data_IF_376531968420
#
_entry.id   IF_376531968420
#
_cell.length_a   1.000
_cell.length_b   1.000
_cell.length_c   1.000
_cell.angle_alpha   90.00
_cell.angle_beta   90.00
_cell.angle_gamma   90.00
#
_symmetry.space_group_name_H-M   'P 1'
#
loop_
_entity.id
_entity.type
_entity.pdbx_description
1 polymer ?
#
# COMPACT_ATOMS: atom_id res chain seq x y z
N UNK A 1 7.79 -8.46 -24.67
CA UNK A 1 8.33 -8.53 -23.52
C UNK A 1 6.72 -8.56 -22.10
N UNK A 2 6.43 -10.01 -21.89
CA UNK A 2 5.21 -8.90 -21.14
C UNK A 2 5.46 -8.56 -19.61
N UNK A 3 4.91 -7.73 -19.21
CA UNK A 3 5.28 -6.68 -18.05
C UNK A 3 5.16 -7.81 -16.86
N UNK A 4 6.14 -7.38 -15.48
CA UNK A 4 6.74 -7.99 -14.61
C UNK A 4 5.22 -8.04 -13.58
N UNK A 5 4.59 -7.59 -13.88
CA UNK A 5 3.27 -7.41 -13.21
C UNK A 5 1.86 -7.45 -13.99
N UNK A 6 1.92 -7.85 -15.45
CA UNK A 6 0.55 -8.44 -16.01
C UNK A 6 -0.41 -8.90 -14.24
N UNK A 7 -1.41 -8.17 -14.17
CA UNK A 7 -2.41 -8.80 -13.66
C UNK A 7 -3.12 -10.02 -14.15
N UNK A 8 -2.64 -10.54 -15.12
CA UNK A 8 -3.55 -11.53 -15.70
C UNK A 8 -3.45 -13.28 -15.25
N UNK A 9 -2.89 -13.17 -13.66
CA UNK A 9 -2.31 -13.88 -13.26
C UNK A 9 -3.73 -14.92 -12.31
N UNK A 10 -4.52 -15.65 -13.15
CA UNK A 10 -5.34 -15.97 -11.97
C UNK A 10 -4.75 -17.67 -10.81
N UNK A 11 -4.60 -17.59 -10.26
CA UNK A 11 -4.75 -18.84 -9.16
C UNK A 11 -3.26 -18.70 -8.62
N UNK A 12 -2.01 -17.52 -8.94
CA UNK A 12 -0.81 -17.52 -8.08
C UNK A 12 -1.37 -17.13 -6.76
N UNK A 13 -0.18 -18.08 -6.00
CA UNK A 13 0.18 -17.97 -4.78
C UNK A 13 0.54 -17.35 -4.08
N UNK A 14 -0.23 -15.74 -3.71
CA UNK A 14 0.89 -14.59 -3.12
C UNK A 14 1.23 -14.45 -1.87
N UNK A 15 2.40 -14.03 -1.34
CA UNK A 15 2.40 -13.12 -0.49
C UNK A 15 2.07 -12.12 0.03
N UNK A 16 1.43 -11.75 1.09
CA UNK A 16 0.56 -10.89 1.76
C UNK A 16 1.33 -9.95 3.19
N UNK A 17 1.57 -8.83 2.63
CA UNK A 17 2.72 -8.17 4.11
C UNK A 17 1.59 -7.67 4.78
N UNK A 18 1.00 -7.55 6.48
CA UNK A 18 0.35 -7.33 7.03
C UNK A 18 0.74 -6.71 8.39
N UNK A 19 0.04 -5.69 8.31
CA UNK A 19 0.23 -5.73 10.13
C UNK A 19 0.63 -6.48 11.34
N UNK A 20 1.21 -6.88 12.27
CA UNK A 20 0.79 -7.74 12.86
C UNK A 20 -0.13 -7.71 14.20
N UNK A 21 -0.72 -6.99 14.11
CA UNK A 21 -1.70 -6.63 14.97
C UNK A 21 -3.42 -6.35 13.73
N UNK A 22 -3.08 -6.97 12.64
CA UNK A 22 -4.21 -6.70 11.75
C UNK A 22 -5.31 -8.11 12.53
N UNK A 23 -6.59 -7.66 12.27
CA UNK A 23 -7.69 -8.63 12.79
C UNK A 23 -7.63 -10.39 12.15
N UNK A 24 -7.66 -11.37 13.31
CA UNK A 24 -7.84 -12.66 12.95
C UNK A 24 -8.53 -13.09 11.97
N UNK A 25 -9.96 -12.18 11.88
CA UNK A 25 -11.03 -12.37 10.77
C UNK A 25 -10.67 -11.86 9.68
N UNK A 26 -9.74 -10.83 9.05
CA UNK A 26 -9.01 -10.48 8.28
C UNK A 26 -7.72 -11.43 7.59
N UNK A 27 -7.08 -11.83 8.63
CA UNK A 27 -6.23 -12.76 8.30
C UNK A 27 -6.57 -14.28 7.89
N UNK A 28 -7.51 -14.75 8.32
CA UNK A 28 -8.83 -15.95 8.22
C UNK A 28 -8.89 -15.34 6.53
N UNK A 29 -9.82 -14.24 6.32
CA UNK A 29 -10.24 -13.93 4.70
C UNK A 29 -9.02 -14.04 3.84
N UNK A 30 -7.77 -13.19 4.16
CA UNK A 30 -6.91 -13.19 3.31
C UNK A 30 -6.04 -14.67 2.38
N UNK A 31 -6.21 -16.07 4.03
CA UNK A 31 -6.07 -17.17 3.42
C UNK A 31 -6.91 -17.77 2.65
N UNK A 32 -8.45 -17.41 2.61
CA UNK A 32 -9.57 -18.25 1.91
C UNK A 32 -9.01 -17.73 0.75
N UNK A 33 -9.12 -16.56 0.24
CA UNK A 33 -8.22 -15.98 -1.07
C UNK A 33 -7.33 -16.82 -1.43
N UNK A 34 -6.76 -17.73 -0.73
CA UNK A 34 -5.35 -18.29 -1.30
C UNK A 34 -3.88 -17.40 -1.36
N UNK A 35 -4.17 -16.04 -0.22
CA UNK A 35 -2.62 -15.83 0.06
C UNK A 35 -2.21 -15.98 1.29
N UNK A 36 -0.39 -16.19 1.51
CA UNK A 36 -0.06 -16.04 2.33
C UNK A 36 0.35 -14.87 3.22
N UNK A 37 -0.48 -14.47 4.20
CA UNK A 37 -0.08 -13.53 5.38
C UNK A 37 1.46 -13.70 5.74
N UNK A 38 2.22 -12.63 5.91
CA UNK A 38 3.41 -12.22 6.54
C UNK A 38 3.15 -11.31 7.22
N UNK A 39 3.26 -11.47 8.70
CA UNK A 39 3.08 -10.10 9.35
C UNK A 39 4.25 -9.41 9.74
N UNK A 40 4.41 -8.40 9.66
CA UNK A 40 5.34 -7.16 10.12
C UNK A 40 5.97 -7.03 11.35
N UNK A 41 6.71 -7.22 11.68
CA UNK A 41 7.37 -6.64 13.33
C UNK A 41 6.81 -5.22 13.38
N UNK A 42 6.98 -4.75 14.83
CA UNK A 42 7.16 -3.09 14.92
C UNK A 42 8.50 -2.53 14.88
N UNK A 43 8.59 -1.70 14.25
CA UNK A 43 10.10 -0.72 14.27
C UNK A 43 10.46 -0.15 15.29
N UNK A 44 10.89 -0.49 16.06
CA UNK A 44 11.69 0.25 17.45
C UNK A 44 11.78 1.93 16.95
N UNK A 45 12.01 2.19 16.00
CA UNK A 45 12.39 3.88 15.84
C UNK A 45 11.22 4.82 15.09
N UNK A 46 10.25 3.52 14.94
CA UNK A 46 8.70 4.93 14.41
C UNK A 46 7.85 4.85 15.09
N UNK A 47 7.07 5.52 15.24
CA UNK A 47 5.82 5.54 16.14
C UNK A 47 5.07 4.30 16.17
N UNK A 48 4.98 3.73 17.59
CA UNK A 48 4.03 2.78 18.22
C UNK A 48 2.88 2.34 16.90
N UNK A 49 1.62 3.48 16.57
CA UNK A 49 0.99 3.50 16.15
C UNK A 49 0.97 2.52 14.98
N UNK A 50 2.09 2.91 13.84
CA UNK A 50 2.35 2.81 12.78
C UNK A 50 3.55 1.78 12.27
N UNK A 51 4.17 1.55 13.70
CA UNK A 51 5.91 0.69 13.72
C UNK A 51 5.15 -0.37 12.94
N UNK A 52 4.44 -1.09 12.96
CA UNK A 52 4.12 -2.18 12.25
C UNK A 52 3.55 -2.52 10.95
N UNK A 53 2.97 -1.23 10.11
CA UNK A 53 2.33 -0.42 9.00
C UNK A 53 3.54 -1.18 7.82
N UNK A 54 3.02 -2.05 6.90
CA UNK A 54 3.81 -2.43 5.82
C UNK A 54 3.93 -1.67 4.90
N UNK A 55 3.58 -0.20 4.41
CA UNK A 55 4.53 0.39 3.68
C UNK A 55 4.89 1.61 4.46
N UNK A 56 5.37 1.44 5.12
CA UNK A 56 6.14 2.13 6.74
C UNK A 56 7.77 1.58 6.39
N UNK A 57 7.12 -0.28 6.17
CA UNK A 57 8.77 -0.56 6.68
C UNK A 57 8.83 -1.48 5.24
N UNK A 58 8.48 -1.34 4.45
CA UNK A 58 8.65 -2.20 2.92
C UNK A 58 7.86 -1.13 1.88
N UNK A 59 8.89 -1.55 0.86
CA UNK A 59 8.63 -1.24 -0.78
C UNK A 59 8.87 -2.40 -1.61
N UNK A 60 8.23 -3.25 -2.10
CA UNK A 60 8.22 -4.58 -3.30
C UNK A 60 8.22 -4.23 -4.52
N UNK A 61 9.20 -4.56 -4.71
CA UNK A 61 9.90 -4.66 -6.09
C UNK A 61 9.91 -5.74 -6.71
N UNK A 62 10.19 -5.53 -8.30
CA UNK A 62 10.42 -6.62 -9.29
C UNK A 62 11.44 -7.49 -8.37
N UNK A 63 12.69 -7.31 -7.67
CA UNK A 63 14.08 -8.18 -7.48
C UNK A 63 14.14 -8.47 -6.14
N UNK A 64 13.10 -8.00 -5.60
CA UNK A 64 13.04 -8.25 -3.95
C UNK A 64 12.31 -7.05 -3.21
N UNK A 65 12.49 -6.91 -1.96
CA UNK A 65 11.54 -6.35 -1.14
C UNK A 65 12.72 -5.35 0.06
N UNK A 66 12.53 -3.89 -0.64
CA UNK A 66 13.47 -2.57 0.33
C UNK A 66 13.12 -2.88 1.83
N UNK A 67 13.65 -3.03 2.52
CA UNK A 67 13.48 -3.00 3.94
C UNK A 67 14.51 -2.23 4.57
N UNK A 68 14.09 -1.83 5.94
CA UNK A 68 14.90 -1.52 7.18
C UNK A 68 15.78 -2.14 7.47
N UNK A 69 17.05 -2.00 8.11
CA UNK A 69 18.08 -2.75 8.13
C UNK A 69 17.76 -3.30 9.18
N UNK A 70 17.30 -2.67 10.52
CA UNK A 70 16.63 -3.09 11.74
C UNK A 70 15.61 -3.55 11.80
N UNK A 71 14.58 -3.89 10.81
CA UNK A 71 13.38 -4.49 11.10
C UNK A 71 13.17 -5.59 11.50
N UNK A 72 14.16 -7.06 11.52
CA UNK A 72 13.86 -8.06 12.16
C UNK A 72 13.34 -9.02 11.53
N UNK A 73 12.15 -8.58 10.35
CA UNK A 73 11.44 -9.57 9.23
C UNK A 73 12.70 -10.70 8.97
N UNK A 74 11.98 -12.43 9.37
CA UNK A 74 12.69 -13.32 8.74
C UNK A 74 11.75 -13.24 7.41
N UNK A 75 12.38 -14.12 6.31
CA UNK A 75 11.40 -14.82 5.43
C UNK A 75 12.48 -15.29 4.65
N UNK A 76 12.81 -16.98 4.43
CA UNK A 76 13.40 -17.73 4.36
C UNK A 76 13.64 -17.43 2.65
N UNK A 77 12.64 -17.32 2.00
CA UNK A 77 12.36 -17.43 0.33
C UNK A 77 12.08 -16.21 -0.18
N UNK A 78 11.80 -14.44 0.31
CA UNK A 78 11.71 -13.45 -0.23
C UNK A 78 13.45 -12.81 -0.23
N UNK A 79 13.57 -12.73 -1.71
CA UNK A 79 15.05 -11.62 -1.19
C UNK A 79 14.40 -10.00 -0.44
N UNK A 80 15.40 -10.04 0.43
CA UNK A 80 15.31 -8.84 1.24
C UNK A 80 16.40 -7.68 0.76
N UNK A 81 15.88 -6.73 0.33
CA UNK A 81 17.09 -5.41 0.34
C UNK A 81 16.99 -4.61 0.97
N UNK A 82 18.08 -4.62 2.16
CA UNK A 82 18.19 -3.85 2.88
C UNK A 82 18.32 -2.12 2.07
N UNK A 83 17.62 -0.85 2.90
CA UNK A 83 18.31 0.60 2.71
C UNK A 83 18.95 0.91 3.44
N UNK A 84 20.14 1.50 3.02
CA UNK A 84 20.98 2.02 3.66
C UNK A 84 20.46 3.07 5.02
N UNK A 85 19.53 4.03 4.56
CA UNK A 85 19.28 5.09 5.44
C UNK A 85 18.09 3.96 6.69
N UNK A 86 18.50 4.88 8.35
CA UNK A 86 17.66 4.44 9.05
C UNK A 86 16.33 5.08 9.08
N UNK A 87 15.54 5.07 9.59
CA UNK A 87 14.19 6.08 9.85
C UNK A 87 14.27 6.61 11.29
N UNK A 88 13.26 7.52 11.23
CA UNK A 88 13.35 8.35 12.57
C UNK A 88 11.56 8.62 12.93
N UNK A 89 11.73 8.72 14.09
CA UNK A 89 10.36 8.72 14.38
C UNK A 89 9.46 9.66 13.84
N UNK A 90 9.91 10.93 13.52
CA UNK A 90 9.31 12.15 12.97
C UNK A 90 8.91 12.39 12.02
N UNK A 91 8.52 12.51 10.96
CA UNK A 91 8.40 13.13 9.52
C UNK A 91 9.09 14.20 9.21
N UNK A 92 9.78 14.21 8.22
CA UNK A 92 9.35 13.24 7.23
C UNK A 92 10.13 11.96 7.21
N UNK A 93 11.26 11.59 8.19
CA UNK A 93 12.17 10.72 8.19
C UNK A 93 11.54 9.52 8.50
N UNK A 94 10.26 9.19 8.97
CA UNK A 94 9.61 7.71 9.44
C UNK A 94 9.64 7.60 7.10
N UNK A 95 8.92 8.21 6.68
CA UNK A 95 8.39 7.72 5.51
C UNK A 95 9.13 7.66 4.19
N UNK A 96 10.23 6.80 4.62
CA UNK A 96 11.78 5.93 3.50
C UNK A 96 11.30 5.37 2.31
N UNK A 97 10.29 4.67 3.03
CA UNK A 97 9.61 3.48 1.90
C UNK A 97 7.94 3.65 1.68
N UNK A 98 7.30 4.64 1.77
CA UNK A 98 6.23 4.91 1.83
C UNK A 98 6.17 5.56 0.31
N UNK A 99 5.99 4.59 -0.66
CA UNK A 99 6.23 5.21 -2.22
C UNK A 99 5.05 4.08 -2.68
N UNK A 100 4.10 4.43 -4.08
CA UNK A 100 3.21 3.63 -4.27
C UNK A 100 4.00 3.72 -5.92
N UNK A 101 3.93 2.38 -6.26
CA UNK A 101 3.48 1.97 -7.76
C UNK A 101 2.27 2.43 -8.40
N UNK A 102 2.02 2.48 -9.35
CA UNK A 102 0.49 2.61 -10.33
C UNK A 102 1.38 2.66 -11.50
N UNK A 103 1.32 1.54 -12.79
CA UNK A 103 1.79 1.13 -13.60
C UNK A 103 2.75 1.74 -14.16
N UNK A 104 3.23 2.47 -14.65
CA UNK A 104 4.51 3.27 -15.21
C UNK A 104 5.06 4.32 -14.05
N UNK A 105 4.61 4.77 -13.35
CA UNK A 105 4.93 6.00 -12.20
C UNK A 105 5.33 5.28 -10.94
N UNK A 106 6.31 6.25 -10.32
CA UNK A 106 6.29 5.89 -8.66
C UNK A 106 5.91 7.22 -8.37
N UNK A 107 5.05 6.99 -7.57
CA UNK A 107 4.13 8.48 -6.85
C UNK A 107 4.75 8.22 -5.07
N UNK A 108 5.89 9.52 -5.03
CA UNK A 108 6.38 9.47 -3.77
C UNK A 108 6.63 10.68 -3.09
N UNK A 109 7.17 11.28 -2.16
CA UNK A 109 7.81 12.75 -1.84
C UNK A 109 9.55 12.33 -2.02
N UNK A 110 10.14 12.68 -2.94
CA UNK A 110 11.29 12.63 -3.67
C UNK A 110 12.43 12.49 -2.34
N UNK A 111 12.31 13.74 -1.91
CA UNK A 111 13.16 14.18 -0.67
C UNK A 111 13.06 13.57 0.59
N UNK A 112 11.95 12.83 0.57
CA UNK A 112 12.09 11.96 1.66
C UNK A 112 12.20 10.11 1.67
N UNK A 113 12.10 10.16 -0.23
CA UNK A 113 11.88 8.76 -0.08
C UNK A 113 13.48 8.21 -0.33
N UNK A 114 13.95 7.09 0.36
CA UNK A 114 15.31 6.23 -0.05
C UNK A 114 15.86 6.62 -1.18
N UNK A 115 16.62 6.48 -1.24
CA UNK A 115 17.90 7.09 -2.60
C UNK A 115 17.93 5.26 -3.14
N UNK A 116 18.21 4.08 -2.41
CA UNK A 116 17.78 3.10 -3.20
C UNK A 116 16.58 2.64 -4.17
N UNK A 117 15.27 3.54 -3.54
CA UNK A 117 13.73 3.36 -4.07
C UNK A 117 13.76 3.83 -5.63
N UNK A 118 14.73 5.32 -5.54
CA UNK A 118 14.43 6.37 -6.56
C UNK A 118 15.52 5.40 -7.67
N UNK A 119 16.92 5.03 -7.28
CA UNK A 119 17.65 4.54 -7.83
C UNK A 119 16.97 3.28 -8.59
N UNK A 120 16.11 2.74 -7.83
CA UNK A 120 15.31 1.02 -8.49
C UNK A 120 14.44 2.31 -9.57
N UNK A 121 13.52 3.20 -9.32
CA UNK A 121 12.89 3.51 -10.28
C UNK A 121 13.35 3.92 -11.78
N UNK A 122 14.48 4.48 -11.30
CA UNK A 122 15.36 5.17 -12.16
C UNK A 122 15.80 3.60 -12.93
N UNK A 123 16.37 2.59 -12.57
CA UNK A 123 16.68 1.43 -13.55
C UNK A 123 15.59 0.38 -13.76
N UNK A 124 14.10 0.64 -13.47
CA UNK A 124 13.02 -0.22 -13.55
C UNK A 124 12.62 0.69 -14.77
N UNK A 125 13.05 1.94 -15.23
CA UNK A 125 12.37 2.99 -15.87
C UNK A 125 11.10 3.77 -15.49
N UNK A 126 10.72 3.58 -14.56
CA UNK A 126 9.65 4.22 -13.67
C UNK A 126 9.88 5.98 -13.24
N UNK A 127 8.94 6.49 -14.33
CA UNK A 127 8.61 8.15 -14.21
C UNK A 127 8.14 8.18 -12.87
N UNK A 128 9.26 9.23 -11.83
CA UNK A 128 8.60 9.63 -10.48
C UNK A 128 8.01 10.67 -10.82
N UNK A 129 7.00 10.43 -9.95
CA UNK A 129 5.08 11.25 -9.94
C UNK A 129 5.57 12.14 -8.41
N UNK A 130 6.23 13.23 -8.75
CA UNK A 130 6.63 13.76 -7.39
C UNK A 130 5.09 14.51 -6.44
N UNK A 131 5.23 14.29 -5.36
CA UNK A 131 4.30 15.18 -4.22
C UNK A 131 4.88 15.57 -3.32
N UNK A 132 3.96 16.14 -2.52
CA UNK A 132 4.26 16.69 -1.34
C UNK A 132 4.09 16.06 -0.28
N UNK A 133 2.97 15.06 -0.12
CA UNK A 133 2.62 14.21 0.98
C UNK A 133 3.59 12.92 0.70
N UNK A 134 4.42 12.77 2.15
CA UNK A 134 5.29 11.70 2.44
C UNK A 134 4.69 10.31 2.60
N UNK A 135 3.80 10.39 3.02
CA UNK A 135 2.54 8.81 3.27
C UNK A 135 1.81 9.08 1.96
N UNK A 136 2.91 8.87 0.83
CA UNK A 136 1.98 8.80 -0.80
C UNK A 136 1.28 7.35 -0.50
N UNK A 137 1.88 6.21 0.00
CA UNK A 137 1.37 4.83 -0.39
C UNK A 137 0.42 4.65 0.35
N UNK A 138 0.23 5.29 1.80
CA UNK A 138 -1.03 5.26 2.91
C UNK A 138 -2.25 5.85 2.16
N UNK A 139 -2.05 7.09 1.77
CA UNK A 139 -3.28 7.63 1.45
C UNK A 139 -3.57 7.41 -0.81
N UNK A 140 -2.94 6.14 -0.79
CA UNK A 140 -2.92 5.85 -2.04
C UNK A 140 -3.76 4.45 -2.40
N UNK A 141 -5.14 4.35 -2.61
CA UNK A 141 -5.91 2.86 -2.75
C UNK A 141 -5.16 2.77 -4.25
N UNK A 142 -4.26 1.67 -4.92
CA UNK A 142 -4.27 1.33 -6.24
C UNK A 142 -5.34 0.45 -6.68
N UNK A 143 -6.50 0.92 -7.65
CA UNK A 143 -7.16 0.11 -8.20
C UNK A 143 -6.88 -0.88 -9.34
N UNK A 144 -5.36 0.05 -9.83
CA UNK A 144 -5.09 -1.03 -12.04
C UNK A 144 -3.96 -0.03 -11.70
N UNK A 145 -3.50 -0.51 -12.93
CA UNK A 145 -2.33 0.34 -13.17
C UNK A 145 -2.79 1.59 -14.01
N UNK A 146 -4.16 1.76 -13.88
CA UNK A 146 -4.43 3.40 -14.56
C UNK A 146 -5.89 4.03 -13.64
N UNK A 147 -5.65 3.52 -12.31
CA UNK A 147 -6.95 3.94 -11.89
C UNK A 147 -6.66 3.41 -10.70
N UNK A 148 -6.68 4.31 -9.16
CA UNK A 148 -6.09 4.81 -8.04
C UNK A 148 -7.40 5.35 -7.25
N UNK A 149 -8.46 5.39 -6.05
CA UNK A 149 -8.67 5.99 -4.88
C UNK A 149 -7.92 6.78 -4.18
N UNK A 150 -8.43 8.40 -3.58
CA UNK A 150 -7.10 8.87 -2.68
C UNK A 150 -7.93 10.05 -2.01
N UNK A 151 -7.93 10.30 -0.78
CA UNK A 151 -8.41 11.69 0.25
C UNK A 151 -7.90 12.44 -0.34
N UNK A 152 -6.33 12.65 -0.56
CA UNK A 152 -5.82 13.55 -0.84
C UNK A 152 -5.82 14.22 -2.60
N UNK A 153 -5.84 15.71 -2.55
CA UNK A 153 -6.53 16.63 -3.64
C UNK A 153 -5.37 16.57 -4.24
N UNK A 154 -4.16 16.99 -3.54
CA UNK A 154 -2.59 16.74 -4.74
C UNK A 154 -2.39 15.62 -5.31
N UNK A 155 -2.19 14.55 -4.23
CA UNK A 155 -2.51 12.96 -5.23
C UNK A 155 -3.52 13.09 -6.09
N UNK A 156 -4.65 12.99 -5.87
CA UNK A 156 -5.93 13.09 -7.04
C UNK A 156 -5.48 14.02 -8.46
N UNK A 157 -4.84 15.45 -8.17
CA UNK A 157 -4.61 16.43 -9.14
C UNK A 157 -3.36 16.11 -9.77
N UNK A 158 -2.03 15.55 -9.22
CA UNK A 158 -0.92 14.86 -10.15
C UNK A 158 -0.87 13.86 -10.91
N UNK A 159 -2.09 12.44 -10.12
CA UNK A 159 -2.41 11.11 -11.03
C UNK A 159 -3.51 11.41 -12.46
N UNK A 160 -4.02 12.55 -11.96
CA UNK A 160 -5.02 13.00 -13.43
C UNK A 160 -4.03 13.63 -14.27
N UNK A 161 -3.38 14.27 -13.53
CA UNK A 161 -2.57 15.10 -14.70
C UNK A 161 -1.47 13.63 -15.69
N UNK A 162 -1.28 12.63 -15.42
CA UNK A 162 -0.20 12.41 -16.08
C UNK A 162 -1.53 11.02 -16.83
N UNK A 163 -2.95 11.25 -16.53
CA UNK A 163 -3.94 10.22 -17.57
C UNK A 163 -4.47 8.93 -16.39
N UNK A 164 -4.08 9.09 -15.01
CA UNK A 164 -4.85 7.87 -14.14
C UNK A 164 -6.30 8.33 -13.54
N UNK A 165 -7.07 7.44 -13.91
CA UNK A 165 -8.82 7.91 -13.76
C UNK A 165 -8.60 7.64 -12.38
N UNK A 166 -9.10 8.84 -11.37
CA UNK A 166 -8.99 9.03 -10.45
C UNK A 166 -10.63 9.32 -9.29
N UNK A 167 -10.65 7.98 -8.15
CA UNK A 167 -11.95 8.37 -7.60
C UNK A 167 -11.27 9.14 -5.95
N UNK A 168 -11.49 10.49 -6.28
CA UNK A 168 -11.32 11.30 -5.17
C UNK A 168 -12.43 11.05 -3.86
N UNK A 169 -12.16 10.92 -2.75
CA UNK A 169 -13.33 10.49 -1.73
C UNK A 169 -12.90 11.69 -0.41
N UNK A 170 -14.09 11.90 0.62
CA UNK A 170 -13.67 12.79 1.95
C UNK A 170 -12.65 11.75 2.56
N UNK A 171 -11.81 12.46 3.41
CA UNK A 171 -11.39 12.26 4.43
C UNK A 171 -11.98 11.98 5.39
N UNK A 172 -11.58 11.00 6.49
CA UNK A 172 -11.59 11.02 7.85
C UNK A 172 -12.84 9.58 8.22
N UNK A 173 -13.07 8.81 7.36
CA UNK A 173 -14.09 7.65 7.58
C UNK A 173 -13.01 6.55 7.60
N UNK A 174 -11.66 5.98 7.88
CA UNK A 174 -10.70 5.33 8.05
C UNK A 174 -10.16 5.42 9.49
N UNK A 175 -9.95 4.27 10.25
CA UNK A 175 -9.86 4.70 11.40
C UNK A 175 -7.96 4.29 11.11
N UNK A 176 -7.81 5.14 12.62
CA UNK A 176 -6.10 4.87 12.97
C UNK A 176 -5.66 5.34 14.48
N UNK A 177 -6.02 4.44 15.40
CA UNK A 177 -6.00 4.67 17.03
C UNK A 177 -4.96 5.22 16.97
N UNK A 178 -4.72 6.54 18.11
CA UNK A 178 -4.22 7.42 17.78
C UNK A 178 -3.70 8.95 16.95
N UNK A 179 -4.37 8.86 15.91
CA UNK A 179 -4.30 9.72 15.32
C UNK A 179 -6.15 9.82 14.61
N UNK A 180 -6.20 11.57 14.35
CA UNK A 180 -7.81 11.86 14.15
C UNK A 180 -8.35 10.79 13.10
N UNK A 181 -7.80 10.12 12.06
CA UNK A 181 -7.97 9.18 10.93
C UNK A 181 -7.06 8.75 10.29
N UNK A 182 -7.02 7.33 9.66
CA UNK A 182 -5.67 6.86 8.96
C UNK A 182 -6.59 6.98 7.66
N UNK A 183 -6.09 6.29 6.81
CA UNK A 183 -6.19 6.56 4.78
C UNK A 183 -6.48 5.36 4.51
N UNK A 184 -7.11 5.82 3.54
CA UNK A 184 -7.57 4.61 2.56
C UNK A 184 -6.85 3.92 1.77
N UNK A 185 -5.95 4.34 1.49
CA UNK A 185 -4.46 3.52 0.98
C UNK A 185 -3.66 2.66 2.47
N UNK A 186 -3.72 3.05 3.43
CA UNK A 186 -3.61 1.80 4.65
C UNK A 186 -4.43 1.36 4.80
N UNK A 187 -5.57 1.33 4.51
CA UNK A 187 -6.88 0.53 4.48
C UNK A 187 -7.06 -0.63 3.40
N UNK A 188 -6.24 -0.83 2.50
CA UNK A 188 -6.57 -1.67 1.49
C UNK A 188 -5.39 -2.02 0.55
N UNK A 189 -5.59 -3.14 -0.18
CA UNK A 189 -3.95 -3.68 -1.30
C UNK A 189 -5.27 -4.47 -2.08
N UNK A 190 -4.41 -4.88 -3.27
CA UNK A 190 -4.84 -5.04 -4.93
C UNK A 190 -3.69 -6.66 -5.03
N UNK A 191 -4.32 -7.35 -5.45
CA UNK A 191 -3.88 -8.76 -5.51
C UNK A 191 -3.70 -8.71 -7.45
N UNK A 192 -4.41 -8.05 -7.74
CA UNK A 192 -4.56 -8.11 -9.52
C UNK A 192 -5.95 -8.04 -9.83
N UNK A 193 -6.96 -9.02 -8.94
CA UNK A 193 -8.14 -9.56 -9.53
C UNK A 193 -8.92 -8.40 -8.86
N UNK A 194 -9.01 -8.59 -7.10
CA UNK A 194 -9.60 -7.97 -5.59
C UNK A 194 -8.51 -6.71 -5.32
N UNK A 195 -9.87 -5.66 -4.80
CA UNK A 195 -9.32 -4.46 -4.29
C UNK A 195 -9.54 -4.91 -2.61
N UNK A 196 -9.16 -5.52 -1.70
CA UNK A 196 -9.00 -5.46 -0.73
C UNK A 196 -9.19 -4.55 0.59
N UNK A 197 -10.13 -4.83 1.41
CA UNK A 197 -10.05 -3.58 2.54
C UNK A 197 -10.52 -4.79 3.87
N UNK A 198 -9.35 -3.36 4.69
CA UNK A 198 -9.45 -4.11 6.25
C UNK A 198 -10.20 -3.35 7.02
N UNK A 199 -11.81 -4.53 6.58
CA UNK A 199 -12.88 -3.72 7.37
C UNK A 199 -14.05 -3.92 6.52
N UNK A 200 -15.28 -3.54 6.79
CA UNK A 200 -16.39 -3.46 6.15
C UNK A 200 -16.88 -2.39 4.75
N UNK A 201 -16.71 -2.36 3.27
CA UNK A 201 -16.58 -1.39 2.80
C UNK A 201 -17.62 -0.77 3.00
N UNK A 202 -18.41 -1.38 3.28
CA UNK A 202 -20.23 -0.98 2.69
C UNK A 202 -20.79 0.10 4.24
N UNK A 203 -19.71 -0.30 5.15
CA UNK A 203 -20.19 0.67 6.14
C UNK A 203 -18.79 2.37 6.09
N UNK A 204 -18.61 2.53 4.98
CA UNK A 204 -17.89 3.53 4.39
C UNK A 204 -18.74 4.51 3.89
N UNK A 205 -18.71 5.59 4.47
CA UNK A 205 -19.66 6.70 3.65
C UNK A 205 -19.77 6.80 1.81
N UNK A 206 -18.42 6.63 1.35
CA UNK A 206 -18.41 6.52 0.24
C UNK A 206 -18.31 5.01 -0.63
N UNK A 207 -18.67 4.06 0.51
CA UNK A 207 -18.37 2.42 0.13
C UNK A 207 -19.22 2.26 -1.11
N UNK A 208 -20.27 2.47 -1.52
CA UNK A 208 -20.82 2.23 -2.75
C UNK A 208 -20.43 2.68 -4.00
N UNK A 209 -19.83 3.75 -3.83
CA UNK A 209 -18.92 4.94 -5.26
C UNK A 209 -17.45 4.12 -5.20
N UNK A 210 -16.61 3.36 -3.81
CA UNK A 210 -15.57 3.12 -4.58
C UNK A 210 -15.89 1.58 -4.90
N UNK A 211 -17.08 0.98 -4.73
CA UNK A 211 -17.26 -0.49 -5.18
C UNK A 211 -17.73 -0.42 -6.89
N UNK A 212 -18.09 0.62 -6.65
CA UNK A 212 -18.69 1.09 -8.60
C UNK A 212 -17.30 1.15 -9.13
N UNK A 213 -16.27 2.18 -9.13
CA UNK A 213 -15.36 2.38 -9.38
C UNK A 213 -14.78 1.12 -9.55
N UNK A 214 -14.45 0.37 -8.22
CA UNK A 214 -13.34 -0.98 -8.67
C UNK A 214 -14.07 -1.59 -9.61
N UNK A 215 -15.12 -2.01 -9.90
CA UNK A 215 -15.82 -2.69 -10.85
C UNK A 215 -15.95 -2.03 -12.13
N UNK A 216 -16.02 -0.79 -12.38
CA UNK A 216 -15.40 0.08 -13.50
C UNK A 216 -14.38 -0.26 -14.11
N UNK A 217 -13.27 -0.29 -13.40
CA UNK A 217 -11.95 -0.91 -13.79
C UNK A 217 -11.51 -2.43 -13.41
N UNK A 218 -12.94 -3.70 -13.79
CA UNK A 218 -12.91 -4.88 -13.75
C UNK A 218 -12.03 -5.61 -12.23
N UNK A 219 -12.40 -4.40 -11.33
CA UNK A 219 -11.94 -5.51 -10.08
C UNK A 219 -13.19 -5.61 -8.77
N UNK A 220 -12.83 -7.19 -8.42
CA UNK A 220 -13.95 -7.21 -7.31
C UNK A 220 -13.53 -6.60 -5.56
N UNK A 221 -14.01 -6.37 -5.14
CA UNK A 221 -14.19 -5.32 -3.98
C UNK A 221 -14.21 -6.82 -2.75
N UNK A 222 -13.45 -6.60 -1.78
CA UNK A 222 -13.59 -7.76 -0.76
C UNK A 222 -13.50 -6.58 0.86
N UNK A 223 -14.44 -7.09 1.26
CA UNK A 223 -14.50 -6.98 2.81
C UNK A 223 -13.63 -7.86 3.83
N UNK A 224 -12.77 -7.44 4.55
CA UNK A 224 -11.98 -8.65 5.13
C UNK A 224 -12.44 -8.65 6.70
N UNK A 225 -13.39 -7.62 7.08
CA UNK A 225 -13.54 -7.75 8.35
C UNK A 225 -15.18 -7.31 8.57
N UNK A 226 -15.86 -6.87 9.50
CA UNK A 226 -17.16 -6.69 9.74
C UNK A 226 -17.36 -5.52 10.69
N UNK A 227 -15.89 -5.01 11.16
CA UNK A 227 -16.11 -3.25 11.33
C UNK A 227 -15.84 -2.27 10.36
N UNK A 228 -15.58 -1.12 10.85
CA UNK A 228 -15.65 0.38 10.16
C UNK A 228 -13.92 -0.56 9.18
N UNK A 229 -13.35 0.12 8.42
CA UNK A 229 -12.33 0.39 7.69
C UNK A 229 -11.07 1.29 8.42
N UNK A 230 -10.55 0.17 9.11
CA UNK A 230 -9.21 0.53 9.88
C UNK A 230 -7.69 0.41 8.99
N UNK A 231 -6.95 1.69 9.09
CA UNK A 231 -5.58 1.54 8.38
C UNK A 231 -4.29 0.65 9.12
N UNK A 232 -4.40 -0.20 8.35
CA UNK A 232 -3.35 -1.09 8.80
C UNK A 232 -2.01 -1.16 8.15
N UNK A 233 -1.67 -0.10 7.50
CA UNK A 233 -0.26 0.20 6.71
C UNK A 233 -0.64 -0.39 5.50
N UNK A 234 -1.61 -0.60 4.81
CA UNK A 234 -1.48 -1.62 3.69
C UNK A 234 -1.20 -2.86 3.79
N UNK A 235 -2.11 -3.70 2.35
CA UNK A 235 -1.72 -4.63 2.41
C UNK A 235 -1.08 -4.78 1.27
N UNK A 236 0.54 -5.27 1.28
CA UNK A 236 1.29 -5.07 0.20
C UNK A 236 1.31 -6.96 -0.46
N UNK A 237 0.76 -6.90 -1.75
CA UNK A 237 1.28 -7.89 -2.40
C UNK A 237 2.33 -8.45 -2.99
N UNK A 238 2.91 -9.68 -2.84
CA UNK A 238 4.54 -9.69 -3.79
C UNK A 238 4.11 -11.02 -4.00
N UNK A 239 4.95 -11.77 -5.25
CA UNK A 239 4.86 -13.12 -5.90
C UNK A 239 6.11 -13.23 -5.75
#
# INVERSE_FOLDING_TARGET
MRHPFDFSMKGLLMYVFTDCRISAEALQALTAYGHTPIPCPAHPALDPAIASHPDMLLFPCKHGIFVHTAHGMKTSDLPLLPIKQAPARNYPHDVLLNAARIGKYLLCRPDATAHEVLQYAQEAGLTVLPVKQGYAKCNLCVVSDHAAITEDASIAAALRGVGIDVLQIDAGDVSLPSYPYGFIGGASGNDGEHVFFCGDLSLHPDGGRIAEFCRKHKKETVSLASHPLHDVGSLLFYI
#
